data_IF_406160451638
#
_entry.id   IF_406160451638
#
_cell.length_a   1.000
_cell.length_b   1.000
_cell.length_c   1.000
_cell.angle_alpha   90.00
_cell.angle_beta   90.00
_cell.angle_gamma   90.00
#
_symmetry.space_group_name_H-M   'P 1'
#
loop_
_entity.id
_entity.type
_entity.pdbx_description
1 polymer ?
#
# COMPACT_ATOMS: atom_id res chain seq x y z
N UNK A 1 -36.82 2.91 2.50
CA UNK A 1 -35.63 1.91 1.05
C UNK A 1 -36.56 2.30 0.06
N UNK A 2 -36.18 3.49 -0.74
CA UNK A 2 -37.35 3.60 -2.38
C UNK A 2 -36.58 4.19 -3.19
N UNK A 3 -35.59 3.76 -3.41
CA UNK A 3 -34.68 4.07 -4.58
C UNK A 3 -34.19 3.23 -5.60
N UNK A 4 -34.53 3.60 -7.22
CA UNK A 4 -34.60 2.22 -7.99
C UNK A 4 -33.22 1.99 -7.92
N UNK A 5 -33.18 0.50 -8.68
CA UNK A 5 -31.88 0.39 -8.71
C UNK A 5 -30.56 1.25 -9.32
N UNK A 6 -31.01 1.91 -10.37
CA UNK A 6 -30.16 2.90 -11.10
C UNK A 6 -29.75 3.82 -10.67
N UNK A 7 -30.68 4.19 -9.40
CA UNK A 7 -30.06 5.62 -8.57
C UNK A 7 -29.45 5.33 -7.16
N UNK A 8 -28.93 3.97 -6.99
CA UNK A 8 -28.25 3.49 -6.04
C UNK A 8 -26.98 3.06 -5.91
N UNK A 9 -26.53 2.74 -7.50
CA UNK A 9 -24.87 2.41 -8.22
C UNK A 9 -24.72 3.73 -8.70
N UNK A 10 -23.20 3.78 -8.12
CA UNK A 10 -22.38 4.88 -8.77
C UNK A 10 -22.74 5.06 -10.49
N UNK A 11 -22.88 5.84 -10.97
CA UNK A 11 -22.90 5.67 -12.56
C UNK A 11 -21.25 5.91 -12.99
N UNK A 12 -21.03 6.40 -12.26
CA UNK A 12 -19.21 6.48 -12.59
C UNK A 12 -18.22 6.27 -11.50
N UNK A 13 -18.26 5.16 -10.91
CA UNK A 13 -16.97 4.80 -10.02
C UNK A 13 -16.07 5.05 -10.92
N UNK A 14 -15.16 5.79 -9.95
CA UNK A 14 -13.57 6.57 -10.58
C UNK A 14 -13.68 7.55 -11.58
N UNK A 15 -14.87 8.60 -11.60
CA UNK A 15 -14.81 9.79 -11.82
C UNK A 15 -13.27 10.65 -11.26
N UNK A 16 -13.08 11.64 -12.00
CA UNK A 16 -11.80 12.22 -12.19
C UNK A 16 -10.37 11.17 -11.54
N UNK A 17 -10.94 9.90 -11.89
CA UNK A 17 -9.49 8.84 -11.79
C UNK A 17 -8.52 8.72 -13.12
N UNK A 18 -8.94 9.71 -14.03
CA UNK A 18 -8.13 9.38 -15.40
C UNK A 18 -8.46 8.02 -16.45
N UNK A 19 -9.00 7.39 -15.96
CA UNK A 19 -9.77 6.31 -16.47
C UNK A 19 -10.72 7.03 -17.66
N UNK A 20 -10.47 6.82 -18.83
CA UNK A 20 -11.28 7.72 -19.80
C UNK A 20 -12.49 7.04 -20.61
N UNK A 21 -12.58 5.67 -20.09
CA UNK A 21 -13.35 4.34 -21.21
C UNK A 21 -14.24 3.44 -20.12
N UNK A 22 -15.27 3.35 -19.88
CA UNK A 22 -15.93 2.47 -19.05
C UNK A 22 -15.73 2.97 -17.55
N UNK A 23 -15.26 3.70 -17.41
CA UNK A 23 -14.38 3.57 -16.03
C UNK A 23 -13.59 2.09 -15.49
N UNK A 24 -13.25 1.71 -16.27
CA UNK A 24 -12.85 -0.08 -16.02
C UNK A 24 -11.47 -0.29 -16.76
N UNK A 25 -10.63 -1.11 -16.44
CA UNK A 25 -9.17 -1.36 -17.40
C UNK A 25 -9.60 -2.42 -17.75
N UNK A 26 -8.75 -2.69 -18.99
CA UNK A 26 -9.07 -4.23 -19.81
C UNK A 26 -8.36 -4.45 -19.89
N UNK A 27 -8.66 -6.15 -19.73
CA UNK A 27 -7.41 -7.37 -20.00
C UNK A 27 -7.14 -7.37 -21.40
N UNK A 28 -6.47 -8.09 -21.83
CA UNK A 28 -5.87 -7.98 -23.44
C UNK A 28 -6.84 -9.32 -24.29
N UNK A 29 -7.38 -9.65 -23.42
CA UNK A 29 -8.78 -10.81 -23.86
C UNK A 29 -10.31 -10.06 -23.79
N UNK A 30 -10.04 -8.64 -23.27
CA UNK A 30 -11.21 -7.56 -23.49
C UNK A 30 -12.65 -7.87 -22.38
N UNK A 31 -11.95 -8.86 -21.12
CA UNK A 31 -12.56 -8.44 -20.00
C UNK A 31 -12.45 -7.40 -19.16
N UNK A 32 -13.83 -6.70 -18.78
CA UNK A 32 -13.42 -5.30 -18.29
C UNK A 32 -13.42 -5.54 -17.14
N UNK A 33 -12.51 -4.69 -15.76
CA UNK A 33 -12.66 -4.67 -14.63
C UNK A 33 -12.50 -3.45 -14.21
N UNK A 34 -13.75 -3.02 -13.40
CA UNK A 34 -14.64 -1.89 -12.48
C UNK A 34 -13.03 -1.29 -12.16
N UNK A 35 -13.22 0.26 -12.08
CA UNK A 35 -11.82 0.90 -11.22
C UNK A 35 -12.06 0.43 -9.53
N UNK A 36 -13.69 0.40 -8.85
CA UNK A 36 -13.06 -0.15 -7.32
C UNK A 36 -12.46 -1.48 -7.72
N UNK A 37 -13.16 -2.65 -8.28
CA UNK A 37 -12.23 -4.00 -8.28
C UNK A 37 -10.36 -4.12 -8.75
N UNK A 38 -10.18 -2.87 -9.54
CA UNK A 38 -9.02 -2.50 -10.14
C UNK A 38 -8.04 -2.23 -8.72
N UNK A 39 -8.57 -1.11 -7.82
CA UNK A 39 -8.12 -0.63 -6.99
C UNK A 39 -7.89 -1.37 -5.51
N UNK A 40 -8.79 -2.60 -5.30
CA UNK A 40 -8.84 -3.42 -4.77
C UNK A 40 -7.36 -4.58 -4.93
N UNK A 41 -7.63 -4.51 -6.23
CA UNK A 41 -6.47 -5.72 -6.77
C UNK A 41 -4.81 -4.83 -6.43
N UNK A 42 -4.92 -3.46 -7.13
CA UNK A 42 -3.78 -3.09 -7.14
C UNK A 42 -3.17 -3.02 -5.44
N UNK A 43 -3.88 -2.47 -4.53
CA UNK A 43 -3.21 -2.70 -3.32
C UNK A 43 -3.09 -3.69 -2.79
N UNK A 44 -4.02 -4.99 -2.76
CA UNK A 44 -3.35 -6.08 -2.44
C UNK A 44 -2.56 -6.92 -2.90
N UNK A 45 -2.21 -6.42 -4.31
CA UNK A 45 -0.47 -6.67 -5.21
C UNK A 45 0.47 -6.30 -4.85
N UNK A 46 0.05 -5.35 -4.33
CA UNK A 46 1.06 -4.24 -3.69
C UNK A 46 1.65 -4.82 -2.33
N UNK A 47 0.44 -5.45 -1.53
CA UNK A 47 0.88 -5.89 -0.29
C UNK A 47 1.23 -7.34 -0.15
N UNK A 48 1.08 -7.92 -1.21
CA UNK A 48 1.76 -9.44 -1.78
C UNK A 48 3.35 -8.66 -1.74
N UNK A 49 3.94 -7.86 -2.71
CA UNK A 49 5.06 -7.52 -3.41
C UNK A 49 5.83 -6.88 -1.64
N UNK A 50 5.41 -6.32 -1.03
CA UNK A 50 5.76 -5.74 -0.03
C UNK A 50 6.29 -6.94 1.31
N UNK A 51 5.32 -7.81 1.29
CA UNK A 51 5.89 -9.20 2.38
C UNK A 51 6.86 -9.38 1.69
N UNK A 52 6.82 -9.90 0.47
CA UNK A 52 8.43 -10.38 -0.02
C UNK A 52 9.36 -9.39 0.28
N UNK A 53 9.37 -8.12 0.12
CA UNK A 53 10.34 -7.22 0.56
C UNK A 53 10.80 -7.25 2.55
N UNK A 54 9.72 -6.95 2.77
CA UNK A 54 9.47 -7.52 4.42
C UNK A 54 10.32 -8.61 4.55
N UNK A 55 10.01 -9.84 4.26
CA UNK A 55 11.08 -10.94 4.41
C UNK A 55 12.17 -10.60 3.81
N UNK A 56 12.81 -9.99 2.69
CA UNK A 56 14.03 -9.39 2.83
C UNK A 56 14.72 -8.96 3.64
N UNK A 57 13.75 -7.79 4.38
CA UNK A 57 14.73 -7.01 5.20
C UNK A 57 14.59 -7.86 6.53
N UNK A 58 13.78 -8.91 7.08
CA UNK A 58 14.13 -9.38 7.68
C UNK A 58 15.20 -10.35 8.00
N UNK A 59 15.72 -10.97 6.24
CA UNK A 59 16.97 -11.82 6.50
C UNK A 59 18.28 -10.53 6.66
N UNK A 60 18.52 -9.07 6.10
CA UNK A 60 19.33 -8.01 6.49
C UNK A 60 19.57 -8.09 7.97
N UNK A 61 18.55 -7.89 8.65
CA UNK A 61 18.77 -7.42 9.80
C UNK A 61 17.52 -8.08 10.65
N UNK A 62 18.17 -9.49 11.25
CA UNK A 62 17.51 -10.73 11.95
C UNK A 62 16.84 -9.85 13.19
N UNK A 63 17.60 -9.27 13.71
CA UNK A 63 17.05 -9.25 15.38
C UNK A 63 15.43 -8.05 15.10
N UNK A 64 15.10 -8.01 16.00
CA UNK A 64 13.23 -7.66 15.90
C UNK A 64 13.90 -6.17 16.47
N UNK A 65 14.36 -6.02 17.43
CA UNK A 65 14.24 -5.00 18.42
C UNK A 65 14.85 -3.91 16.89
N UNK A 66 16.54 -4.17 16.92
CA UNK A 66 16.93 -3.75 15.73
C UNK A 66 16.35 -3.27 14.41
N UNK A 67 15.59 -4.07 13.57
CA UNK A 67 14.72 -4.18 12.63
C UNK A 67 13.85 -3.05 12.48
N UNK A 68 12.89 -3.17 13.78
CA UNK A 68 11.94 -2.22 14.09
C UNK A 68 12.28 -0.98 14.54
N UNK A 69 12.81 -0.90 15.27
CA UNK A 69 13.89 0.44 15.54
C UNK A 69 14.17 1.19 13.91
N UNK A 70 15.26 0.58 13.45
CA UNK A 70 15.74 1.32 12.12
C UNK A 70 14.01 1.56 11.29
N UNK A 71 13.35 0.56 11.26
CA UNK A 71 12.72 0.98 10.16
C UNK A 71 11.46 1.98 10.91
N UNK A 72 10.77 2.31 11.85
CA UNK A 72 10.11 3.16 12.72
C UNK A 72 11.04 4.52 12.93
N UNK A 73 12.47 4.17 12.63
CA UNK A 73 12.80 5.52 12.53
C UNK A 73 13.02 6.24 11.28
N UNK A 74 13.24 5.70 10.65
CA UNK A 74 13.29 6.41 9.03
C UNK A 74 12.02 6.80 8.86
N UNK A 75 10.54 5.79 8.94
CA UNK A 75 9.59 6.88 8.60
C UNK A 75 9.33 7.49 9.25
N UNK A 76 9.10 7.80 10.73
CA UNK A 76 9.11 8.54 11.44
C UNK A 76 9.88 10.14 11.03
N UNK A 77 11.09 9.84 10.72
CA UNK A 77 11.75 11.00 10.55
C UNK A 77 11.99 11.76 9.02
N UNK A 78 11.06 11.15 8.26
CA UNK A 78 10.85 11.01 6.85
C UNK A 78 9.20 11.75 6.69
N UNK A 79 8.16 11.35 7.44
CA UNK A 79 7.04 11.62 7.42
C UNK A 79 7.02 13.23 8.31
N UNK A 80 7.91 13.62 9.42
CA UNK A 80 7.76 14.69 10.02
C UNK A 80 8.28 15.86 9.11
N UNK A 81 9.99 15.28 7.71
CA UNK A 81 10.09 16.71 6.99
C UNK A 81 8.91 16.72 5.79
N UNK A 82 8.24 15.61 5.51
CA UNK A 82 6.71 15.69 4.53
C UNK A 82 5.89 16.62 4.82
N UNK A 83 5.57 16.20 6.28
CA UNK A 83 4.51 17.33 7.03
C UNK A 83 4.90 18.79 6.78
N UNK A 84 6.21 18.93 7.24
CA UNK A 84 6.94 20.48 7.01
C UNK A 84 6.77 20.77 5.68
N UNK A 85 7.06 20.35 4.34
CA UNK A 85 6.67 20.72 3.61
C UNK A 85 5.35 20.72 2.72
N UNK A 86 4.54 19.91 3.15
CA UNK A 86 3.58 20.07 2.38
C UNK A 86 2.28 20.29 3.17
N UNK A 87 2.64 20.28 4.39
CA UNK A 87 1.39 20.37 5.45
C UNK A 87 0.35 21.30 5.54
N UNK A 88 0.64 22.50 4.95
CA UNK A 88 -0.35 23.79 4.63
C UNK A 88 -1.17 23.42 3.57
N UNK A 89 -0.98 22.52 2.87
CA UNK A 89 -2.01 22.39 1.86
C UNK A 89 -2.61 21.19 2.43
N UNK A 90 -2.27 19.80 3.36
CA UNK A 90 -2.82 19.04 3.88
C UNK A 90 -3.93 19.82 5.02
N UNK A 91 -3.50 20.65 5.25
CA UNK A 91 -3.83 21.13 6.28
C UNK A 91 -5.63 22.17 6.20
N UNK A 92 -5.19 22.54 4.88
CA UNK A 92 -6.27 22.90 4.10
C UNK A 92 -7.40 22.12 3.41
N UNK A 93 -6.92 20.88 2.59
CA UNK A 93 -7.28 19.61 2.29
C UNK A 93 -8.29 18.73 3.69
N UNK A 94 -7.88 18.63 4.76
CA UNK A 94 -8.37 18.23 5.68
C UNK A 94 -9.97 19.19 6.65
N UNK A 95 -9.70 20.40 5.85
CA UNK A 95 -10.46 21.23 6.83
C UNK A 95 -9.95 21.60 8.00
N UNK A 96 -8.39 22.02 8.23
CA UNK A 96 -8.37 21.89 9.70
C UNK A 96 -8.32 23.65 10.11
N UNK A 97 -9.42 23.32 11.47
CA UNK A 97 -9.46 24.58 11.97
C UNK A 97 -8.43 25.10 12.85
N UNK A 98 -8.27 26.70 12.67
CA UNK A 98 -7.20 27.73 13.13
C UNK A 98 -7.11 27.29 14.81
N UNK A 99 -7.82 26.53 15.13
CA UNK A 99 -7.82 26.72 16.94
C UNK A 99 -7.33 25.11 17.13
N UNK A 100 -7.44 24.50 16.42
CA UNK A 100 -6.90 23.28 16.49
C UNK A 100 -5.25 23.31 16.78
N UNK A 101 -4.44 22.72 17.96
CA UNK A 101 -3.55 23.00 18.43
C UNK A 101 -2.84 21.72 19.10
N UNK A 102 -1.25 21.73 18.86
CA UNK A 102 -0.62 20.76 19.40
C UNK A 102 -0.56 19.34 18.55
N UNK A 103 -0.54 18.47 18.40
CA UNK A 103 -0.30 17.16 18.13
C UNK A 103 -1.32 15.97 17.30
N UNK A 104 -2.32 16.31 17.72
CA UNK A 104 -3.58 15.69 17.26
C UNK A 104 -3.78 15.18 15.89
N UNK A 105 -3.39 16.51 15.30
CA UNK A 105 -3.80 16.60 13.69
C UNK A 105 -3.39 15.26 12.98
N UNK A 106 -2.47 14.31 13.90
CA UNK A 106 -1.78 12.62 12.88
C UNK A 106 -2.79 11.30 12.95
N UNK A 107 -3.93 11.73 14.05
CA UNK A 107 -5.03 11.04 13.84
C UNK A 107 -5.77 11.40 12.50
N UNK A 108 -6.01 12.70 12.11
CA UNK A 108 -7.26 12.99 10.62
C UNK A 108 -6.52 12.97 9.65
N UNK A 109 -4.86 13.00 9.77
CA UNK A 109 -4.12 12.85 8.56
C UNK A 109 -3.86 10.79 7.81
N UNK A 110 -3.98 10.55 9.20
CA UNK A 110 -4.23 8.85 8.55
C UNK A 110 -5.28 8.52 8.42
N UNK A 111 -6.38 8.81 9.32
CA UNK A 111 -7.53 8.83 8.61
C UNK A 111 -7.78 8.84 7.34
N UNK A 112 -7.81 9.93 6.48
CA UNK A 112 -8.02 10.30 5.46
C UNK A 112 -6.84 9.54 4.60
N UNK A 113 -5.20 9.32 4.51
CA UNK A 113 -4.48 8.54 4.02
C UNK A 113 -4.92 6.97 4.25
N UNK A 114 -5.95 6.53 5.03
CA UNK A 114 -5.99 5.25 5.40
C UNK A 114 -7.23 4.48 4.50
N UNK A 115 -8.26 5.94 4.48
CA UNK A 115 -9.37 5.62 3.46
C UNK A 115 -9.10 5.51 1.88
N UNK A 116 -8.12 6.78 1.60
CA UNK A 116 -7.41 6.65 0.54
C UNK A 116 -6.45 5.59 0.00
N UNK A 117 -6.16 4.30 0.92
CA UNK A 117 -5.74 3.21 0.65
C UNK A 117 -6.55 2.02 0.95
N UNK A 118 -7.72 2.22 1.09
CA UNK A 118 -8.19 1.02 0.81
C UNK A 118 -8.66 0.69 2.52
N UNK A 119 -8.07 1.23 2.99
CA UNK A 119 -8.18 0.93 5.03
C UNK A 119 -9.42 1.22 5.35
N UNK A 120 -10.45 1.14 5.02
CA UNK A 120 -11.93 1.77 5.61
C UNK A 120 -11.59 1.47 7.36
N UNK A 121 -12.06 2.47 7.71
CA UNK A 121 -12.19 3.04 9.26
C UNK A 121 -12.50 4.29 9.61
N UNK A 122 -12.37 4.84 11.00
CA UNK A 122 -12.64 6.24 11.25
C UNK A 122 -11.64 6.38 12.41
N UNK A 123 -12.02 7.84 12.45
CA UNK A 123 -11.74 8.33 14.16
C UNK A 123 -12.60 8.39 15.17
N UNK A 124 -12.86 7.59 15.74
CA UNK A 124 -13.78 7.01 17.24
C UNK A 124 -14.14 8.04 17.92
N UNK A 125 -13.20 8.76 18.27
CA UNK A 125 -12.63 10.07 19.69
C UNK A 125 -11.58 10.88 19.17
N UNK A 126 -12.51 12.24 19.43
CA UNK A 126 -10.99 13.47 19.10
C UNK A 126 -11.63 14.61 19.98
N UNK A 127 -10.88 14.44 20.92
CA UNK A 127 -10.18 15.49 22.11
C UNK A 127 -9.34 16.41 22.10
N UNK A 128 -9.25 16.86 23.11
CA UNK A 128 -7.65 18.00 23.17
C UNK A 128 -6.53 16.93 23.97
N UNK A 129 -6.89 16.08 24.55
CA UNK A 129 -6.01 15.11 24.80
C UNK A 129 -5.77 13.82 24.62
N UNK A 130 -6.58 13.66 23.74
CA UNK A 130 -7.06 11.99 23.67
C UNK A 130 -7.69 11.78 22.16
N UNK A 131 -7.45 10.89 20.99
CA UNK A 131 -8.05 10.95 19.56
C UNK A 131 -7.89 9.21 19.63
N UNK A 132 -8.85 8.78 19.30
CA UNK A 132 -8.81 7.31 18.85
C UNK A 132 -9.05 6.86 17.42
N UNK A 133 -8.09 6.05 16.81
CA UNK A 133 -8.25 5.95 15.72
C UNK A 133 -8.41 4.45 15.17
N UNK A 134 -9.31 3.96 13.94
CA UNK A 134 -9.44 2.32 13.97
C UNK A 134 -9.45 2.37 12.76
N UNK A 135 -9.44 1.19 12.58
CA UNK A 135 -9.37 0.47 11.15
C UNK A 135 -10.07 -0.74 11.15
N UNK A 136 -11.16 -0.81 9.94
CA UNK A 136 -12.21 -2.31 9.55
C UNK A 136 -11.32 -2.90 9.26
N UNK A 137 -10.60 -2.76 8.05
CA UNK A 137 -9.64 -3.11 6.61
C UNK A 137 -8.28 -2.87 6.50
N UNK A 138 -7.75 -3.74 6.23
CA UNK A 138 -6.24 -3.53 6.09
C UNK A 138 -5.52 -4.24 4.54
N UNK A 139 -5.28 -4.05 3.58
CA UNK A 139 -4.87 -5.24 2.69
C UNK A 139 -3.61 -5.43 2.68
N UNK A 140 -2.77 -4.41 3.66
CA UNK A 140 -1.01 -4.69 4.14
C UNK A 140 -1.35 -5.64 5.69
N UNK A 141 -2.31 -5.71 5.98
CA UNK A 141 -2.01 -6.97 7.47
C UNK A 141 -1.28 -7.92 7.25
N UNK A 142 -0.97 -8.50 6.18
CA UNK A 142 -0.09 -9.61 4.90
C UNK A 142 1.39 -9.31 5.89
N UNK A 143 1.63 -7.83 5.92
CA UNK A 143 2.85 -7.49 5.51
C UNK A 143 4.12 -7.45 7.20
N UNK A 144 3.28 -7.69 8.38
CA UNK A 144 3.15 -8.20 9.43
C UNK A 144 3.56 -7.22 10.67
N UNK A 145 3.92 -7.38 12.10
CA UNK A 145 3.71 -6.55 13.00
C UNK A 145 4.63 -5.27 13.32
N UNK A 146 5.77 -5.68 12.39
CA UNK A 146 6.55 -4.63 11.84
C UNK A 146 6.40 -3.33 11.35
N UNK A 147 5.55 -3.80 10.42
CA UNK A 147 4.80 -2.32 9.42
C UNK A 147 3.78 -2.02 10.44
N UNK A 148 3.21 -2.78 11.51
CA UNK A 148 2.10 -2.11 12.00
C UNK A 148 2.57 -0.88 12.87
N UNK A 149 3.82 -1.36 13.61
CA UNK A 149 4.88 -0.41 14.43
C UNK A 149 5.00 1.68 13.64
N UNK A 150 5.62 0.81 12.09
CA UNK A 150 6.18 1.77 11.26
C UNK A 150 5.31 2.89 11.06
N UNK A 151 4.15 2.09 10.73
CA UNK A 151 2.91 2.96 10.29
C UNK A 151 2.11 3.72 11.59
N UNK A 152 1.86 3.11 12.73
CA UNK A 152 1.81 4.28 14.17
C UNK A 152 3.53 5.11 14.60
N UNK A 153 4.40 5.20 13.89
CA UNK A 153 5.53 5.91 13.58
C UNK A 153 5.50 7.43 12.86
N UNK A 154 4.72 6.64 11.55
CA UNK A 154 4.47 7.10 10.83
C UNK A 154 3.45 8.68 10.89
N UNK A 155 2.33 8.29 12.23
CA UNK A 155 1.44 9.03 12.54
C UNK A 155 2.32 10.26 13.44
N UNK A 156 2.98 9.61 14.48
CA UNK A 156 3.40 10.13 15.57
C UNK A 156 4.62 11.67 14.43
N UNK A 157 5.38 10.94 12.93
CA UNK A 157 6.14 12.20 12.59
C UNK A 157 5.16 12.98 11.97
N UNK A 158 3.44 12.97 11.57
CA UNK A 158 2.82 13.82 10.97
C UNK A 158 2.53 14.74 11.81
N UNK A 159 2.00 14.02 13.32
CA UNK A 159 1.84 14.78 14.53
C UNK A 159 3.00 15.71 14.97
N UNK A 160 4.20 15.71 15.04
CA UNK A 160 5.31 16.22 15.21
C UNK A 160 5.16 17.09 14.01
N UNK A 161 5.80 16.93 12.74
CA UNK A 161 5.49 18.44 11.71
C UNK A 161 4.61 19.42 12.05
N UNK A 162 3.54 18.71 12.23
CA UNK A 162 2.06 19.61 12.03
C UNK A 162 1.89 20.81 13.12
N UNK A 163 2.62 20.29 14.62
CA UNK A 163 2.56 21.25 15.77
C UNK A 163 3.70 21.96 15.65
N UNK A 164 4.69 22.00 14.74
CA UNK A 164 5.46 23.43 14.24
C UNK A 164 4.72 24.49 13.28
N UNK A 165 3.48 24.30 13.03
CA UNK A 165 2.83 24.91 11.98
C UNK A 165 1.46 25.59 12.92
N UNK A 166 1.47 25.20 14.13
CA UNK A 166 -0.13 25.25 15.09
C UNK A 166 0.42 26.05 15.90
N UNK A 167 -0.83 26.79 16.51
CA UNK A 167 -0.88 26.88 18.06
C UNK A 167 -0.28 25.80 19.22
N UNK A 168 0.61 26.60 19.84
CA UNK A 168 1.17 25.45 20.66
C UNK A 168 -0.27 24.29 21.78
N UNK A 169 -0.01 23.36 21.84
CA UNK A 169 -1.12 22.44 22.62
C UNK A 169 -0.75 21.11 23.24
N UNK A 170 -1.14 20.16 23.45
CA UNK A 170 -0.75 19.26 24.04
C UNK A 170 0.24 18.12 23.06
N UNK A 171 1.49 17.74 23.40
CA UNK A 171 1.63 16.65 23.18
C UNK A 171 1.63 15.35 23.07
N UNK A 172 1.23 14.20 21.86
CA UNK A 172 0.52 13.45 21.75
C UNK A 172 1.59 12.41 21.50
N UNK A 173 1.19 11.40 22.25
CA UNK A 173 2.03 9.32 21.76
C UNK A 173 0.72 8.67 21.37
N UNK A 174 1.25 8.47 20.13
CA UNK A 174 0.56 7.39 19.24
C UNK A 174 1.11 5.66 20.03
N UNK A 175 -0.19 5.43 20.03
CA UNK A 175 0.49 4.27 20.26
C UNK A 175 -0.70 2.98 19.32
N UNK A 176 -0.15 1.88 19.13
CA UNK A 176 -1.14 0.78 18.74
C UNK A 176 -1.69 0.10 19.80
N UNK A 177 -2.92 -0.25 19.70
CA UNK A 177 -3.25 -1.57 20.92
C UNK A 177 -4.09 -2.47 20.37
N UNK A 178 -4.56 -2.21 18.59
CA UNK A 178 -5.32 -3.76 18.21
C UNK A 178 -4.12 -3.56 16.59
N UNK A 179 -4.02 -4.72 16.26
CA UNK A 179 -3.32 -4.49 15.09
C UNK A 179 -4.19 -6.00 13.70
N UNK A 180 -4.03 -5.59 13.25
CA UNK A 180 -4.62 -6.98 11.58
C UNK A 180 -3.59 -6.98 11.56
N UNK A 181 -2.43 -6.92 11.87
CA UNK A 181 -1.44 -7.71 11.28
C UNK A 181 -0.65 -8.32 12.13
N UNK A 182 -1.14 -8.48 13.58
CA UNK A 182 -1.33 -9.36 14.91
C UNK A 182 -2.13 -10.21 15.16
N UNK A 183 -3.51 -10.17 14.51
CA UNK A 183 -4.37 -11.12 14.14
C UNK A 183 -5.35 -10.70 15.11
N UNK A 184 -5.49 -9.12 15.16
CA UNK A 184 -6.42 -8.25 15.76
C UNK A 184 -7.48 -8.32 15.02
N UNK A 185 -8.37 -8.03 15.31
CA UNK A 185 -9.81 -7.64 14.57
C UNK A 185 -10.21 -6.28 13.48
N UNK A 186 -9.57 -5.50 14.32
CA UNK A 186 -8.93 -4.22 14.03
C UNK A 186 -7.34 -3.28 13.88
N UNK A 187 -7.10 -1.88 13.15
CA UNK A 187 -6.24 -1.69 13.48
C UNK A 187 -6.51 -0.84 13.84
N UNK A 188 -6.34 -0.39 15.57
CA UNK A 188 -6.63 0.84 16.76
C UNK A 188 -5.48 1.28 17.12
N UNK A 189 -5.57 2.73 16.49
CA UNK A 189 -4.66 4.10 17.71
C UNK A 189 -4.92 4.45 18.18
N UNK A 190 -4.70 4.63 19.55
CA UNK A 190 -4.60 5.78 20.75
C UNK A 190 -3.55 6.42 21.16
N UNK A 191 -4.15 7.98 20.28
CA UNK A 191 -2.90 9.28 21.12
C UNK A 191 -3.36 9.67 21.89
N UNK A 192 -2.87 9.45 22.76
CA UNK A 192 -2.87 10.14 24.20
C UNK A 192 -1.59 11.25 25.16
N UNK A 193 -2.20 12.36 25.57
CA UNK A 193 -1.20 13.41 26.25
C UNK A 193 -0.39 12.54 27.27
N UNK A 194 0.62 12.30 27.31
CA UNK A 194 1.83 12.25 28.39
C UNK A 194 1.65 12.85 29.35
N UNK A 195 1.36 14.24 29.30
CA UNK A 195 1.21 15.35 30.44
C UNK A 195 -0.03 15.15 31.20
N UNK A 196 -1.23 14.85 30.50
CA UNK A 196 -2.21 14.36 31.15
C UNK A 196 -2.96 13.09 31.70
N UNK A 197 -1.91 11.98 30.83
CA UNK A 197 -2.16 10.86 31.08
C UNK A 197 -0.47 9.87 30.92
N UNK A 198 -0.28 10.07 32.27
CA UNK A 198 1.51 9.75 32.68
C UNK A 198 1.63 8.09 32.15
N UNK A 199 2.80 8.04 31.33
CA UNK A 199 3.10 6.26 31.29
C UNK A 199 4.59 6.53 31.13
N UNK A 200 5.07 5.51 31.17
CA UNK A 200 6.41 4.80 31.52
C UNK A 200 6.99 5.48 30.13
N UNK A 201 8.30 5.73 29.88
CA UNK A 201 9.15 5.55 28.64
C UNK A 201 9.46 4.41 27.95
N UNK A 202 9.00 4.72 26.63
CA UNK A 202 9.37 3.70 25.98
C UNK A 202 10.44 4.28 24.61
N UNK A 203 11.03 3.15 23.68
CA UNK A 203 11.89 2.96 22.77
C UNK A 203 10.79 3.53 22.01
N UNK A 204 11.04 3.66 20.68
CA UNK A 204 10.80 4.08 19.48
C UNK A 204 9.84 3.00 18.81
N UNK A 205 10.47 1.91 19.12
CA UNK A 205 10.16 0.13 18.67
C UNK A 205 8.99 -0.10 19.20
N UNK A 206 8.83 0.10 20.63
CA UNK A 206 7.81 0.09 21.06
C UNK A 206 6.26 0.96 21.39
N UNK A 207 6.28 0.76 20.08
CA UNK A 207 4.76 1.18 19.78
C UNK A 207 3.83 1.10 19.66
N UNK A 208 3.94 -0.03 20.14
CA UNK A 208 2.06 -0.84 20.54
C UNK A 208 1.76 -0.42 22.10
N UNK A 209 1.06 -0.68 22.43
CA UNK A 209 0.77 -0.50 23.56
C UNK A 209 1.49 -0.94 24.83
N UNK A 210 1.38 -0.88 26.51
CA UNK A 210 -0.08 -0.41 26.82
C UNK A 210 -0.22 1.37 26.79
N UNK A 211 -1.19 1.68 27.06
CA UNK A 211 -1.30 3.30 26.88
C UNK A 211 -2.31 3.07 28.37
N UNK A 212 -2.52 4.52 28.92
CA UNK A 212 -3.28 4.82 30.39
C UNK A 212 -4.94 4.88 30.51
N UNK A 213 -5.24 4.87 29.05
CA UNK A 213 -6.59 5.20 28.92
C UNK A 213 -7.03 3.77 28.29
N UNK A 214 -6.47 2.14 28.68
CA UNK A 214 -6.93 1.41 27.92
C UNK A 214 -8.74 0.91 28.42
N UNK A 215 -9.28 1.41 29.53
CA UNK A 215 -10.74 1.36 29.97
C UNK A 215 -11.41 2.16 29.09
N UNK A 216 -10.80 3.40 28.26
CA UNK A 216 -11.72 3.81 27.21
C UNK A 216 -11.66 3.63 25.81
N UNK A 217 -10.97 2.69 25.61
CA UNK A 217 -11.17 1.91 23.98
C UNK A 217 -12.42 1.57 23.81
N UNK A 218 -12.96 2.41 22.64
CA UNK A 218 -14.28 1.66 22.66
C UNK A 218 -14.05 0.29 21.91
N UNK A 219 -15.41 -0.11 22.25
CA UNK A 219 -15.72 -1.35 21.17
C UNK A 219 -16.39 -1.17 20.41
N UNK A 220 -15.86 -1.45 19.32
CA UNK A 220 -16.41 -1.99 17.74
C UNK A 220 -17.50 -3.41 17.24
N UNK A 221 -18.58 -3.34 17.39
CA UNK A 221 -19.16 -5.37 16.87
C UNK A 221 -18.79 -5.20 15.44
N UNK A 222 -18.66 -6.60 15.46
CA UNK A 222 -18.68 -6.93 13.30
C UNK A 222 -19.35 -6.48 13.07
N UNK A 223 -20.37 -6.25 13.32
CA UNK A 223 -21.53 -6.01 12.63
C UNK A 223 -21.91 -4.21 11.87
N UNK A 224 -20.79 -3.27 12.85
CA UNK A 224 -20.21 -1.92 12.65
C UNK A 224 -19.72 -2.22 12.48
N UNK A 225 -18.60 -2.82 11.40
CA UNK A 225 -17.37 -2.77 10.62
C UNK A 225 -17.83 -2.24 9.39
N UNK A 226 -17.09 -1.71 8.84
CA UNK A 226 -16.37 -1.50 7.43
C UNK A 226 -15.83 -2.09 6.22
N UNK A 227 -15.99 -2.81 5.63
CA UNK A 227 -15.42 -3.24 4.50
C UNK A 227 -14.86 -2.59 3.11
N UNK A 228 -15.28 -1.53 3.06
CA UNK A 228 -15.37 -0.56 2.08
C UNK A 228 -14.95 0.71 2.45
N UNK A 229 -14.23 1.66 1.58
CA UNK A 229 -13.83 3.01 1.70
C UNK A 229 -15.39 3.78 1.54
N UNK A 230 -15.17 4.93 2.56
CA UNK A 230 -16.67 6.06 2.11
C UNK A 230 -16.92 6.02 0.63
N UNK A 231 -16.03 6.41 -0.04
CA UNK A 231 -16.15 6.91 -1.39
C UNK A 231 -16.63 5.75 -2.50
N UNK A 232 -16.51 4.43 -1.85
CA UNK A 232 -17.46 3.34 -2.32
C UNK A 232 -18.85 3.02 -1.82
N UNK A 233 -19.37 3.70 -0.92
CA UNK A 233 -20.41 3.40 0.39
C UNK A 233 -21.80 4.29 -0.26
N UNK A 234 -22.86 3.61 -0.92
CA UNK A 234 -24.18 4.49 -0.50
C UNK A 234 -24.22 5.56 0.22
N UNK A 235 -24.17 4.85 1.43
CA UNK A 235 -24.87 5.72 2.45
C UNK A 235 -23.85 6.87 3.08
N UNK A 236 -22.59 6.92 2.40
CA UNK A 236 -21.58 8.38 2.11
C UNK A 236 -21.41 9.27 0.89
N UNK A 237 -22.45 8.76 -0.09
CA UNK A 237 -23.27 9.67 -1.07
C UNK A 237 -21.95 9.53 -1.73
N UNK A 238 -21.40 8.57 -1.64
CA UNK A 238 -19.83 8.21 -2.63
C UNK A 238 -18.62 8.85 -2.34
N UNK A 239 -18.81 9.85 -0.68
CA UNK A 239 -17.79 10.89 -0.69
C UNK A 239 -17.17 10.55 0.41
N UNK A 240 -15.29 10.54 0.68
CA UNK A 240 -14.71 10.70 1.88
C UNK A 240 -15.52 11.98 2.71
N UNK A 241 -15.42 11.55 4.04
CA UNK A 241 -16.18 13.04 4.74
C UNK A 241 -15.15 12.43 6.13
N UNK A 242 -14.18 13.69 6.44
CA UNK A 242 -13.83 13.30 7.66
C UNK A 242 -14.19 13.75 9.28
N UNK A 243 -14.03 14.08 10.38
CA UNK A 243 -14.38 14.81 11.42
C UNK A 243 -14.22 15.67 11.42
N UNK A 244 -13.65 16.88 10.41
CA UNK A 244 -13.60 17.84 10.33
C UNK A 244 -14.48 18.33 8.93
N UNK A 245 -15.46 17.79 8.14
CA UNK A 245 -16.20 18.05 7.02
C UNK A 245 -15.22 18.50 6.13
N UNK A 246 -14.47 17.65 5.99
CA UNK A 246 -13.67 17.79 4.39
C UNK A 246 -14.27 16.66 3.63
N UNK A 247 -14.52 16.74 2.40
CA UNK A 247 -15.00 16.19 1.46
C UNK A 247 -13.61 15.64 0.61
N UNK A 248 -13.76 14.69 -0.37
CA UNK A 248 -12.98 14.01 -1.26
C UNK A 248 -13.94 13.32 -2.40
N UNK A 249 -13.59 12.54 -3.42
CA UNK A 249 -13.87 12.19 -4.16
C UNK A 249 -12.98 10.67 -4.38
N UNK A 250 -14.23 9.90 -5.49
CA UNK A 250 -13.77 8.71 -5.84
C UNK A 250 -12.15 8.64 -6.21
N UNK A 251 -11.41 9.96 -6.80
CA UNK A 251 -9.81 9.83 -6.68
C UNK A 251 -9.11 9.58 -6.06
N UNK A 252 -9.71 9.98 -4.61
CA UNK A 252 -8.64 9.89 -3.40
C UNK A 252 -7.90 8.85 -3.07
N UNK A 253 -8.80 7.48 -4.14
CA UNK A 253 -8.64 5.85 -3.90
C UNK A 253 -7.52 5.97 -4.93
N UNK A 254 -7.15 7.15 -5.67
CA UNK A 254 -5.90 6.54 -6.59
C UNK A 254 -4.79 6.31 -5.58
N UNK A 255 -4.86 7.41 -4.41
CA UNK A 255 -3.58 6.81 -3.63
C UNK A 255 -2.84 5.36 -3.49
N UNK A 256 -3.30 4.55 -4.06
CA UNK A 256 -3.16 3.25 -3.80
C UNK A 256 -2.16 3.38 -5.00
N UNK A 257 -2.02 3.84 -6.12
CA UNK A 257 -0.88 3.83 -6.85
C UNK A 257 0.30 4.54 -7.01
N UNK A 258 0.26 5.87 -5.72
CA UNK A 258 0.86 6.38 -4.92
C UNK A 258 1.78 5.77 -3.63
N UNK A 259 1.55 5.12 -3.42
CA UNK A 259 1.78 4.62 -1.66
C UNK A 259 1.46 3.29 -1.67
N UNK A 260 2.12 2.57 -0.94
CA UNK A 260 2.49 1.13 -0.74
C UNK A 260 3.31 1.11 0.45
N UNK A 261 3.37 -0.19 1.35
CA UNK A 261 3.88 -0.43 2.31
C UNK A 261 5.69 -0.37 1.65
N UNK A 262 5.72 -1.11 0.66
CA UNK A 262 7.07 -1.82 0.23
C UNK A 262 7.54 -0.11 -0.36
N UNK A 263 7.40 0.74 -0.70
CA UNK A 263 7.28 1.89 -1.19
C UNK A 263 7.76 2.78 0.16
N UNK A 264 6.95 2.98 0.67
CA UNK A 264 7.05 3.82 1.95
C UNK A 264 7.60 3.46 3.23
N UNK A 265 7.79 2.04 3.63
CA UNK A 265 7.94 2.11 4.27
C UNK A 265 9.11 0.85 4.21
N UNK A 266 9.62 -0.18 3.66
CA UNK A 266 10.35 -1.13 3.71
C UNK A 266 11.58 -0.87 2.49
N UNK A 267 11.57 -0.46 1.43
CA UNK A 267 12.90 -0.18 0.57
C UNK A 267 13.27 1.22 1.72
N UNK A 268 12.88 2.42 1.66
CA UNK A 268 12.85 3.22 2.18
C UNK A 268 14.14 2.77 3.60
N UNK A 269 13.63 1.60 4.82
CA UNK A 269 14.30 1.07 5.66
C UNK A 269 15.61 0.13 5.07
N UNK A 270 15.30 -0.22 3.90
CA UNK A 270 16.55 -0.78 3.42
C UNK A 270 17.66 -0.10 3.28
N UNK A 271 17.35 1.31 2.41
CA UNK A 271 18.11 2.11 2.19
C UNK A 271 19.34 2.58 2.91
N UNK A 272 17.98 3.17 4.41
CA UNK A 272 18.99 3.97 5.76
C UNK A 272 19.96 2.50 6.54
N UNK A 273 19.57 1.20 6.19
CA UNK A 273 20.44 0.33 6.93
C UNK A 273 21.84 0.41 5.72
N UNK A 274 21.73 0.58 4.84
CA UNK A 274 23.07 0.32 3.35
C UNK A 274 23.56 1.75 3.69
N UNK A 275 22.74 2.59 4.34
CA UNK A 275 23.33 4.22 4.19
C UNK A 275 24.11 4.13 6.09
N UNK A 276 23.49 3.83 6.99
CA UNK A 276 24.22 3.16 7.76
C UNK A 276 25.49 2.21 7.54
N UNK A 277 25.63 1.67 6.85
CA UNK A 277 26.87 0.59 6.54
C UNK A 277 26.45 -1.00 7.24
N UNK A 278 24.99 -1.32 7.51
CA UNK A 278 24.78 -2.04 7.92
C UNK A 278 24.92 -3.70 7.27
N UNK A 279 24.81 -3.28 6.01
CA UNK A 279 25.06 -4.68 4.81
C UNK A 279 25.46 -3.36 3.45
N UNK A 280 26.17 -4.00 2.31
CA UNK A 280 26.13 -3.36 1.50
C UNK A 280 24.84 -3.54 0.60
N UNK A 281 25.06 -2.44 -0.55
CA UNK A 281 23.74 -2.37 -1.56
C UNK A 281 23.61 -3.49 -2.28
N UNK A 282 24.62 -4.17 -2.64
CA UNK A 282 24.75 -5.07 -3.69
C UNK A 282 24.08 -6.55 -2.79
N UNK A 283 24.37 -6.92 -1.56
CA UNK A 283 24.33 -7.36 -1.24
C UNK A 283 22.90 -7.54 -0.55
N UNK A 284 22.39 -6.36 -0.10
CA UNK A 284 20.93 -5.67 0.08
C UNK A 284 19.69 -5.98 -1.12
N UNK A 285 20.09 -6.03 -2.39
CA UNK A 285 19.29 -6.47 -3.28
C UNK A 285 19.55 -7.17 -3.84
N UNK A 286 20.65 -8.14 -3.79
CA UNK A 286 20.51 -9.85 -3.87
C UNK A 286 19.67 -10.40 -3.46
N UNK A 287 19.40 -10.06 -1.74
CA UNK A 287 18.73 -10.71 -0.91
C UNK A 287 17.08 -10.04 -1.01
N UNK A 288 16.61 -9.35 -1.45
CA UNK A 288 15.48 -8.87 -2.02
C UNK A 288 15.16 -9.49 -3.36
N UNK A 289 15.73 -9.19 -4.60
CA UNK A 289 15.74 -9.90 -5.26
C UNK A 289 15.16 -11.66 -5.12
N UNK A 290 15.90 -12.64 -4.22
CA UNK A 290 15.58 -13.70 -4.11
C UNK A 290 14.29 -13.93 -3.43
N UNK A 291 13.67 -12.81 -2.53
CA UNK A 291 12.98 -13.21 -1.69
C UNK A 291 11.53 -12.91 -3.02
N UNK A 292 11.94 -11.89 -3.77
CA UNK A 292 10.54 -11.50 -4.60
C UNK A 292 10.41 -12.70 -5.87
N UNK A 293 11.63 -13.46 -6.58
CA UNK A 293 11.42 -14.35 -7.14
C UNK A 293 10.75 -15.56 -6.64
N UNK A 294 10.84 -15.72 -5.15
CA UNK A 294 10.75 -16.55 -4.37
C UNK A 294 9.11 -16.00 -4.43
N UNK A 295 8.59 -15.36 -3.90
CA UNK A 295 7.56 -15.28 -3.93
C UNK A 295 6.45 -15.01 -5.03
N UNK A 296 7.35 -14.78 -6.48
CA UNK A 296 6.59 -14.94 -7.49
C UNK A 296 6.21 -16.44 -7.67
N UNK A 297 7.05 -16.95 -7.45
CA UNK A 297 7.00 -18.93 -7.57
C UNK A 297 6.15 -19.33 -6.78
N UNK A 298 5.93 -18.60 -5.66
CA UNK A 298 5.06 -19.23 -4.82
C UNK A 298 3.71 -18.62 -4.87
N UNK A 299 2.97 -17.19 -5.36
CA UNK A 299 2.19 -16.57 -6.02
C UNK A 299 1.24 -17.99 -7.01
N UNK A 300 2.03 -18.42 -7.98
CA UNK A 300 1.43 -19.63 -8.85
C UNK A 300 1.90 -21.31 -8.77
N UNK A 301 2.09 -21.60 -7.43
CA UNK A 301 2.57 -22.67 -7.05
C UNK A 301 1.49 -23.77 -7.04
N UNK A 302 0.79 -23.67 -6.72
CA UNK A 302 -0.76 -24.46 -7.42
C UNK A 302 -1.19 -24.20 -7.90
N UNK A 303 -1.99 -25.24 -8.31
CA UNK A 303 -3.15 -25.01 -9.58
C UNK A 303 -4.42 -24.55 -9.48
N UNK A 304 -5.10 -24.21 -9.01
CA UNK A 304 -6.06 -23.78 -8.41
C UNK A 304 -5.54 -21.92 -8.71
N UNK A 305 -4.21 -21.52 -7.84
CA UNK A 305 -4.09 -20.48 -8.48
C UNK A 305 -4.13 -19.62 -10.22
N UNK A 306 -3.45 -20.70 -10.65
CA UNK A 306 -3.48 -21.03 -12.16
C UNK A 306 -4.65 -20.44 -12.75
N UNK A 307 -5.75 -21.76 -12.25
CA UNK A 307 -6.83 -21.25 -13.12
C UNK A 307 -7.71 -19.86 -12.40
N UNK A 308 -7.30 -19.75 -11.47
CA UNK A 308 -7.86 -18.74 -10.35
C UNK A 308 -7.42 -17.19 -11.51
N UNK A 309 -6.20 -16.94 -11.98
CA UNK A 309 -5.93 -15.81 -12.40
C UNK A 309 -6.24 -15.89 -13.60
N UNK A 310 -6.25 -17.25 -14.73
CA UNK A 310 -6.89 -17.33 -16.26
C UNK A 310 -8.29 -16.66 -16.11
N UNK A 311 -9.44 -17.11 -15.59
CA UNK A 311 -10.66 -17.01 -14.80
C UNK A 311 -10.52 -15.25 -14.49
N UNK A 312 -10.10 -14.67 -13.72
CA UNK A 312 -9.64 -13.13 -13.60
C UNK A 312 -9.35 -12.67 -14.51
N UNK A 313 -8.27 -13.09 -15.68
CA UNK A 313 -7.91 -12.08 -16.48
C UNK A 313 -9.01 -12.53 -17.91
N UNK A 314 -9.99 -13.21 -18.09
CA UNK A 314 -10.92 -14.03 -19.08
C UNK A 314 -9.90 -14.63 -20.15
N UNK A 315 -8.92 -15.48 -19.78
CA UNK A 315 -7.73 -15.96 -20.66
C UNK A 315 -8.60 -17.36 -21.29
N UNK A 316 -9.15 -17.02 -22.84
CA UNK A 316 -9.47 -18.31 -23.55
C UNK A 316 -8.91 -19.44 -23.63
N UNK A 317 -9.58 -21.08 -23.36
CA UNK A 317 -9.54 -22.01 -23.01
C UNK A 317 -8.48 -22.43 -24.03
N UNK A 318 -8.30 -22.01 -25.66
CA UNK A 318 -7.74 -21.92 -26.45
C UNK A 318 -5.75 -21.53 -26.51
N UNK A 319 -5.97 -20.81 -25.49
CA UNK A 319 -4.52 -20.33 -24.74
C UNK A 319 -4.12 -21.58 -24.05
N UNK A 320 -2.90 -22.53 -24.34
CA UNK A 320 -2.13 -23.52 -23.75
C UNK A 320 -1.43 -22.75 -22.59
N UNK A 321 -0.18 -22.86 -22.26
CA UNK A 321 0.90 -22.67 -21.44
C UNK A 321 2.02 -21.91 -22.01
N UNK A 322 1.73 -20.62 -22.65
CA UNK A 322 2.32 -19.52 -23.35
C UNK A 322 2.77 -18.33 -22.34
N UNK A 323 3.45 -17.33 -23.52
CA UNK A 323 3.58 -16.36 -22.21
C UNK A 323 2.58 -15.15 -21.82
N UNK A 324 2.11 -15.02 -22.51
CA UNK A 324 0.40 -14.06 -22.82
C UNK A 324 -0.14 -14.16 -21.54
N UNK A 325 -0.46 -15.55 -20.50
CA UNK A 325 -1.01 -15.17 -19.18
C UNK A 325 -0.46 -14.44 -17.98
N UNK A 326 1.09 -14.72 -18.45
CA UNK A 326 1.85 -13.89 -17.43
C UNK A 326 1.95 -12.73 -18.07
N UNK A 327 1.60 -12.08 -19.41
CA UNK A 327 1.98 -10.95 -19.92
C UNK A 327 0.74 -10.20 -19.71
N UNK A 328 -0.82 -11.06 -19.89
CA UNK A 328 -2.21 -10.51 -19.00
C UNK A 328 -1.69 -9.82 -17.85
N UNK A 329 -1.39 -10.83 -16.97
CA UNK A 329 -1.20 -10.27 -15.62
C UNK A 329 -0.86 -9.13 -15.31
N UNK A 330 0.40 -9.13 -15.91
CA UNK A 330 1.70 -7.52 -15.80
C UNK A 330 0.70 -6.70 -16.53
N UNK A 331 0.35 -6.74 -17.75
CA UNK A 331 -0.73 -5.28 -18.31
C UNK A 331 -2.09 -5.26 -17.32
N UNK A 332 -2.14 -6.03 -16.94
CA UNK A 332 -3.78 -5.66 -15.81
C UNK A 332 -3.16 -5.22 -14.25
N UNK A 333 -2.12 -5.73 -14.08
CA UNK A 333 -1.19 -4.90 -13.05
C UNK A 333 -0.60 -3.09 -13.14
N UNK A 334 0.04 -2.67 -14.32
CA UNK A 334 0.59 -1.58 -14.84
C UNK A 334 -0.87 -0.82 -15.54
N UNK A 335 -2.07 -0.93 -15.75
CA UNK A 335 -3.02 -0.61 -16.07
C UNK A 335 -3.72 -0.29 -14.62
N UNK A 336 -3.45 -1.14 -13.76
CA UNK A 336 -4.51 -0.82 -12.33
C UNK A 336 -3.99 0.23 -11.32
N UNK A 337 -2.05 0.17 -11.51
CA UNK A 337 -1.39 1.52 -10.94
C UNK A 337 -1.40 2.31 -12.01
N UNK A 338 -1.99 2.48 -12.91
CA UNK A 338 -1.91 4.02 -14.36
C UNK A 338 -0.42 4.05 -14.93
N UNK A 339 0.67 2.38 -14.67
CA UNK A 339 2.15 2.67 -15.00
C UNK A 339 1.75 2.87 -16.57
N UNK A 340 2.28 3.96 -17.63
CA UNK A 340 2.07 3.97 -19.12
C UNK A 340 3.05 2.55 -19.41
N UNK A 341 2.54 2.04 -20.49
CA UNK A 341 3.25 0.87 -21.36
C UNK A 341 2.62 1.15 -22.46
N UNK A 342 3.79 0.65 -23.47
CA UNK A 342 3.55 -0.08 -24.99
C UNK A 342 3.75 -1.83 -25.32
N UNK A 343 3.01 -2.23 -25.71
CA UNK A 343 3.18 -3.07 -26.78
C UNK A 343 3.73 -3.86 -27.70
N UNK A 344 4.94 -4.35 -27.85
CA UNK A 344 5.65 -4.74 -29.44
C UNK A 344 5.35 -5.62 -29.81
N UNK A 345 5.11 -6.61 -28.90
CA UNK A 345 4.26 -8.22 -29.41
C UNK A 345 3.65 -8.84 -27.80
N UNK A 346 2.61 -9.71 -28.54
CA UNK A 346 1.84 -10.21 -27.85
C UNK A 346 0.97 -11.58 -28.42
N UNK A 347 1.86 -12.28 -28.58
CA UNK A 347 1.71 -13.93 -29.40
C UNK A 347 2.08 -15.01 -28.68
N UNK A 348 1.97 -16.21 -29.17
CA UNK A 348 2.22 -17.20 -28.53
C UNK A 348 3.90 -17.75 -28.53
N UNK A 349 4.71 -17.10 -29.23
CA UNK A 349 6.52 -17.01 -29.21
C UNK A 349 6.54 -16.37 -28.03
N UNK A 350 5.92 -14.97 -28.09
CA UNK A 350 6.83 -13.84 -27.05
C UNK A 350 5.87 -12.98 -27.50
N UNK A 351 6.24 -12.17 -25.32
CA UNK A 351 5.19 -11.44 -25.33
C UNK A 351 6.28 -10.05 -25.02
N UNK A 352 6.25 -8.49 -25.70
CA UNK A 352 7.20 -7.62 -25.11
C UNK A 352 6.60 -6.58 -24.63
N UNK A 353 6.85 -5.89 -23.42
CA UNK A 353 6.05 -4.87 -23.27
C UNK A 353 7.15 -3.75 -23.21
N UNK A 354 7.12 -2.53 -23.40
CA UNK A 354 7.91 -1.24 -22.77
C UNK A 354 7.20 -0.46 -22.48
N UNK A 355 7.73 -0.54 -20.19
CA UNK A 355 7.03 -0.19 -19.68
C UNK A 355 7.67 1.41 -19.10
N UNK A 356 7.06 1.97 -18.68
CA UNK A 356 7.70 3.65 -17.70
C UNK A 356 8.00 3.21 -16.71
N UNK A 357 9.02 3.23 -16.18
CA UNK A 357 9.80 2.78 -14.95
C UNK A 357 9.44 3.83 -13.60
N UNK A 358 9.05 5.20 -14.43
CA UNK A 358 8.30 5.90 -13.31
C UNK A 358 7.52 5.76 -12.78
N UNK A 359 6.61 5.44 -14.09
CA UNK A 359 5.09 4.64 -13.31
C UNK A 359 4.90 3.89 -12.00
N UNK A 360 5.91 2.76 -12.28
CA UNK A 360 6.03 1.98 -11.04
C UNK A 360 7.40 2.64 -10.27
N UNK A 361 7.72 3.91 -10.32
CA UNK A 361 8.45 4.21 -9.14
C UNK A 361 6.91 4.99 -8.23
N UNK A 362 6.71 4.15 -6.68
CA UNK A 362 6.16 4.51 -6.38
C UNK A 362 6.53 5.81 -5.00
N UNK A 363 6.09 7.12 -4.73
CA UNK A 363 7.48 7.70 -4.38
C UNK A 363 8.85 8.03 -4.58
N UNK A 364 9.88 7.82 -3.52
CA UNK A 364 11.12 7.74 -3.60
C UNK A 364 11.57 6.80 -4.23
N UNK A 365 11.03 5.27 -4.17
CA UNK A 365 11.35 4.19 -4.40
C UNK A 365 12.20 3.98 -5.43
N UNK A 366 12.94 3.98 -5.82
CA UNK A 366 13.57 3.53 -7.26
C UNK A 366 14.10 2.65 -7.44
N UNK A 367 13.90 1.26 -6.44
CA UNK A 367 14.06 -0.08 -7.08
C UNK A 367 12.97 -0.94 -6.90
N UNK A 368 11.53 -0.33 -6.56
CA UNK A 368 10.15 -0.77 -6.83
C UNK A 368 9.96 -1.76 -7.77
N UNK A 369 10.51 -0.69 -9.12
CA UNK A 369 10.58 -1.52 -10.34
C UNK A 369 11.02 -2.80 -10.65
N UNK A 370 12.15 -2.52 -10.15
CA UNK A 370 13.05 -3.94 -10.10
C UNK A 370 12.52 -4.99 -9.09
N UNK A 371 12.46 -4.71 -8.14
CA UNK A 371 10.87 -5.39 -6.97
C UNK A 371 9.67 -5.96 -8.29
N UNK A 372 9.31 -5.79 -8.95
CA UNK A 372 8.18 -6.12 -9.90
C UNK A 372 8.23 -7.44 -10.75
N UNK A 373 9.72 -6.45 -11.34
CA UNK A 373 10.72 -7.14 -12.44
C UNK A 373 10.47 -8.34 -11.58
N UNK A 374 11.49 -8.84 -10.44
CA UNK A 374 12.00 -9.93 -9.86
C UNK A 374 10.81 -10.56 -9.60
N UNK A 375 9.58 -10.37 -9.11
CA UNK A 375 8.55 -11.04 -8.84
C UNK A 375 7.60 -11.60 -10.37
N UNK A 376 7.78 -11.11 -11.56
CA UNK A 376 7.30 -11.45 -12.40
C UNK A 376 8.37 -12.44 -12.49
N UNK A 377 9.86 -12.31 -12.80
CA UNK A 377 10.74 -13.08 -12.95
C UNK A 377 10.65 -14.76 -12.73
N UNK A 378 9.79 -15.17 -11.29
CA UNK A 378 9.16 -15.38 -10.55
C UNK A 378 8.26 -16.26 -10.85
N UNK A 379 7.28 -15.60 -11.69
CA UNK A 379 5.84 -15.85 -11.65
C UNK A 379 5.55 -16.78 -12.54
N UNK A 380 6.20 -16.44 -13.73
CA UNK A 380 6.66 -17.02 -15.54
C UNK A 380 6.77 -18.59 -14.79
N UNK A 381 7.45 -18.90 -14.19
CA UNK A 381 8.33 -20.22 -13.87
C UNK A 381 7.04 -21.23 -13.28
N UNK A 382 5.72 -20.73 -12.85
CA UNK A 382 5.04 -21.37 -12.27
C UNK A 382 3.14 -20.86 -12.75
N UNK A 383 3.51 -19.91 -13.08
CA UNK A 383 2.03 -19.30 -13.82
C UNK A 383 2.06 -19.95 -15.40
N UNK A 384 2.91 -20.11 -15.81
CA UNK A 384 3.12 -20.35 -17.22
C UNK A 384 4.08 -21.81 -17.27
N UNK A 385 5.19 -21.96 -17.63
CA UNK A 385 6.08 -23.20 -17.67
C UNK A 385 7.51 -23.00 -16.95
N UNK A 386 8.13 -23.76 -16.18
CA UNK A 386 9.85 -23.91 -15.86
C UNK A 386 10.45 -23.17 -17.01
N UNK A 387 10.22 -23.30 -18.45
CA UNK A 387 10.89 -23.24 -20.00
C UNK A 387 10.97 -21.57 -20.26
N UNK A 388 9.87 -20.86 -19.66
CA UNK A 388 9.51 -20.02 -19.90
C UNK A 388 10.61 -18.92 -19.07
N UNK A 389 10.51 -17.79 -19.34
CA UNK A 389 11.63 -16.60 -18.46
C UNK A 389 11.48 -15.15 -18.92
N UNK A 390 11.47 -14.29 -17.97
CA UNK A 390 10.92 -12.71 -18.48
C UNK A 390 12.45 -12.31 -18.12
N UNK A 391 13.16 -11.21 -18.94
CA UNK A 391 14.60 -10.64 -18.73
C UNK A 391 14.29 -8.86 -19.59
N UNK A 392 14.73 -8.08 -19.26
CA UNK A 392 14.96 -7.28 -19.56
C UNK A 392 16.01 -7.16 -20.62
N UNK A 393 15.72 -6.53 -21.92
CA UNK A 393 17.03 -6.84 -23.00
C UNK A 393 16.38 -4.90 -24.24
N UNK A 394 17.85 -4.57 -24.49
CA UNK A 394 17.63 -3.44 -25.59
C UNK A 394 16.38 -2.02 -24.34
N UNK A 395 16.58 -2.05 -23.39
CA UNK A 395 15.75 -1.20 -22.64
C UNK A 395 16.36 0.44 -23.37
N UNK A 396 15.05 1.19 -23.28
CA UNK A 396 15.41 2.81 -23.68
C UNK A 396 15.68 3.26 -22.69
N UNK A 397 15.95 4.94 -22.67
CA UNK A 397 16.23 5.67 -21.64
C UNK A 397 14.82 5.87 -20.67
N UNK A 398 14.99 5.65 -19.34
CA UNK A 398 13.58 5.74 -18.70
C UNK A 398 12.52 4.57 -18.54
N UNK A 399 12.82 3.56 -19.39
CA UNK A 399 12.03 2.94 -19.86
C UNK A 399 12.17 1.22 -19.31
N UNK A 400 11.33 0.19 -19.57
CA UNK A 400 11.79 -1.10 -18.64
C UNK A 400 11.45 -2.04 -20.08
N UNK A 401 12.66 -2.38 -21.31
CA UNK A 401 11.38 -3.48 -22.16
C UNK A 401 12.25 -4.86 -21.43
N UNK A 402 10.98 -5.27 -21.36
CA UNK A 402 10.49 -6.74 -20.61
C UNK A 402 10.35 -7.62 -22.03
N UNK A 403 11.21 -9.04 -22.32
CA UNK A 403 10.34 -9.99 -22.78
C UNK A 403 10.17 -10.94 -22.03
N UNK A 404 9.26 -11.39 -22.37
CA UNK A 404 8.60 -13.15 -22.03
C UNK A 404 8.83 -13.92 -23.47
N UNK A 405 9.48 -15.13 -23.30
CA UNK A 405 9.88 -16.32 -24.08
C UNK A 405 10.49 -17.35 -23.87
N UNK A 406 10.45 -18.16 -24.16
CA UNK A 406 11.17 -19.54 -24.14
C UNK A 406 12.64 -19.28 -24.55
N UNK A 407 13.56 -19.49 -23.22
CA UNK A 407 15.37 -19.29 -23.30
C UNK A 407 15.45 -20.51 -22.18
N UNK A 408 16.51 -21.19 -22.83
CA UNK A 408 17.59 -22.12 -22.19
C UNK A 408 18.39 -21.37 -21.47
N UNK A 409 18.14 -20.99 -20.08
CA UNK A 409 19.23 -20.50 -19.66
C UNK A 409 19.86 -21.51 -18.40
N UNK A 410 21.24 -21.96 -18.76
CA UNK A 410 21.49 -23.01 -17.49
C UNK A 410 23.16 -22.26 -17.42
N UNK A 411 23.66 -21.24 -18.08
CA UNK A 411 24.75 -20.51 -17.15
C UNK A 411 25.12 -19.08 -17.10
N UNK A 412 23.99 -18.44 -17.16
CA UNK A 412 23.71 -17.17 -16.81
C UNK A 412 23.96 -16.95 -15.23
#
# INVERSE_FOLDING_TARGET
MSKKIDQRLPQNSGENSGLNQYYAIKTPWEKLIGYKEAMHYANRFEAVLSTAIMQAYRILIPDYEERTELMCKTVMDWQYEKSIMYGLTRDYQLNMHPFMCGQFTGALVGDEGDDCLLMCGRVQDFGTYRAEKELDACPWDICGTELCRATTRSLQGQANGAATRRRPGPTMDYAMVEARGAGDRHCRIVAESREKYPMPERKLWEAFGPIATADQIKYTVEEDCCDEPMVFREECDYKFINGTCSVDESAAVNMVKMSTAGSLYLLPAIEAGIEKGLFSREFAYHVVSLCCEGAGKAMFGEHYSIQACRDYLGVPNSIGKDGRILGGLIELQLQSVFCPYEVEAFNENEVIYVIDRKGLQLVSAKTLPDCHFWLWKGAVKTLVDAQWMVWEEDSPEGKMRIKIAKKIDKFQ
#
